data_IF_685179435127
#
_entry.id   IF_685179435127
#
_cell.length_a   1.000
_cell.length_b   1.000
_cell.length_c   1.000
_cell.angle_alpha   90.00
_cell.angle_beta   90.00
_cell.angle_gamma   90.00
#
_symmetry.space_group_name_H-M   'P 1'
#
loop_
_entity.id
_entity.type
_entity.pdbx_description
1 polymer ?
#
# COMPACT_ATOMS: atom_id res chain seq x y z
N UNK A 1 -54.37 -15.01 34.57
CA UNK A 1 -53.13 -14.57 35.18
C UNK A 1 -52.26 -14.43 33.99
N UNK A 2 -51.84 -13.30 33.01
CA UNK A 2 -52.14 -11.84 33.20
C UNK A 2 -51.57 -11.24 34.11
N UNK A 3 -51.00 -10.54 33.78
CA UNK A 3 -50.33 -9.29 33.46
C UNK A 3 -48.78 -9.01 33.50
N UNK A 4 -48.21 -7.99 32.88
CA UNK A 4 -48.04 -7.44 31.74
C UNK A 4 -46.93 -6.96 31.56
N UNK A 5 -46.77 -7.00 29.71
CA UNK A 5 -45.29 -6.27 29.61
C UNK A 5 -45.62 -4.73 29.44
N UNK A 6 -44.67 -3.96 30.32
CA UNK A 6 -44.38 -2.71 30.36
C UNK A 6 -44.37 -2.53 28.81
N UNK A 7 -45.04 -0.86 28.47
CA UNK A 7 -44.64 0.09 27.26
C UNK A 7 -43.80 0.66 27.83
N UNK A 8 -42.30 1.14 27.23
CA UNK A 8 -41.56 2.30 27.76
C UNK A 8 -41.85 3.12 25.83
N UNK A 9 -42.84 4.40 26.64
CA UNK A 9 -42.72 5.33 25.70
C UNK A 9 -41.31 6.25 24.68
N UNK A 10 -41.33 5.86 23.44
CA UNK A 10 -40.25 6.42 23.06
C UNK A 10 -40.39 7.91 22.40
N UNK A 11 -39.46 8.86 22.90
CA UNK A 11 -40.04 10.16 22.81
C UNK A 11 -39.43 10.21 21.31
N UNK A 12 -40.31 10.76 20.40
CA UNK A 12 -40.20 11.23 19.17
C UNK A 12 -39.11 12.05 18.66
N UNK A 13 -38.76 11.22 17.45
CA UNK A 13 -38.05 11.63 16.28
C UNK A 13 -38.62 10.42 14.83
N UNK A 14 -38.77 11.13 13.91
CA UNK A 14 -39.77 10.13 12.97
C UNK A 14 -38.67 9.17 12.40
N UNK A 15 -38.98 7.95 12.54
CA UNK A 15 -38.10 6.65 11.77
C UNK A 15 -37.71 7.39 10.44
N UNK A 16 -36.49 6.78 9.78
CA UNK A 16 -36.10 7.23 8.46
C UNK A 16 -36.93 6.44 7.57
N UNK A 17 -37.09 5.20 8.02
CA UNK A 17 -38.42 4.26 7.11
C UNK A 17 -39.71 5.37 6.81
N UNK A 18 -39.85 5.68 7.39
CA UNK A 18 -41.24 6.39 7.31
C UNK A 18 -41.42 7.84 5.94
N UNK A 19 -40.33 8.44 6.47
CA UNK A 19 -39.87 9.26 4.99
C UNK A 19 -40.09 8.74 4.05
N UNK A 20 -38.99 7.75 3.92
CA UNK A 20 -38.85 6.69 2.52
C UNK A 20 -40.17 6.23 2.20
N UNK A 21 -40.82 6.27 2.80
CA UNK A 21 -42.60 5.70 2.01
C UNK A 21 -43.20 7.16 2.04
N UNK A 22 -43.17 8.07 2.55
CA UNK A 22 -43.82 9.29 2.04
C UNK A 22 -44.23 9.70 0.73
N UNK A 23 -42.83 9.71 0.37
CA UNK A 23 -42.19 9.97 -0.86
C UNK A 23 -42.36 8.85 -2.27
N UNK A 24 -43.04 7.76 -1.61
CA UNK A 24 -43.32 6.72 -2.92
C UNK A 24 -44.81 7.24 -3.33
N UNK A 25 -45.63 7.05 -2.36
CA UNK A 25 -46.91 7.79 -2.93
C UNK A 25 -47.35 9.09 -3.46
N UNK A 26 -46.48 9.92 -3.47
CA UNK A 26 -46.87 11.41 -4.78
C UNK A 26 -46.63 10.51 -6.37
N UNK A 27 -46.61 9.37 -6.86
CA UNK A 27 -46.29 9.15 -8.02
C UNK A 27 -47.54 8.58 -8.71
N UNK A 28 -48.15 8.97 -9.75
CA UNK A 28 -49.23 8.40 -10.20
C UNK A 28 -49.28 7.37 -11.45
N UNK A 29 -49.36 6.38 -11.63
CA UNK A 29 -49.35 5.54 -12.93
C UNK A 29 -50.36 5.66 -13.71
N UNK A 30 -49.16 6.62 -15.14
CA UNK A 30 -49.58 7.28 -16.28
C UNK A 30 -49.17 6.02 -17.37
N UNK A 31 -50.25 4.84 -17.22
CA UNK A 31 -50.01 3.93 -18.55
C UNK A 31 -51.33 4.47 -19.77
N UNK A 32 -50.86 5.00 -20.65
CA UNK A 32 -52.19 5.74 -21.67
C UNK A 32 -50.90 5.27 -22.93
N UNK A 33 -51.69 4.63 -23.81
CA UNK A 33 -51.41 4.31 -25.13
C UNK A 33 -51.58 5.20 -26.09
N UNK A 34 -50.49 5.76 -26.98
CA UNK A 34 -50.38 6.68 -28.03
C UNK A 34 -51.44 6.45 -28.65
N UNK A 35 -52.26 7.15 -29.56
CA UNK A 35 -52.66 7.24 -30.75
C UNK A 35 -52.09 7.01 -32.36
N UNK A 36 -52.21 5.86 -33.19
CA UNK A 36 -51.49 5.84 -34.35
C UNK A 36 -51.62 7.14 -35.05
N UNK A 37 -50.20 7.72 -35.84
CA UNK A 37 -50.25 8.94 -36.79
C UNK A 37 -50.22 7.98 -38.14
N UNK A 38 -50.40 9.37 -39.31
CA UNK A 38 -51.12 8.91 -40.37
C UNK A 38 -49.44 8.42 -41.08
N UNK A 39 -49.80 7.72 -42.43
CA UNK A 39 -48.63 7.33 -43.22
C UNK A 39 -48.45 8.57 -43.57
N UNK A 40 -47.16 9.04 -43.17
CA UNK A 40 -46.33 10.06 -44.17
C UNK A 40 -44.91 9.82 -44.56
N UNK A 41 -45.11 9.95 -46.03
CA UNK A 41 -43.53 9.08 -46.39
C UNK A 41 -42.43 9.23 -45.71
N UNK A 42 -41.68 8.42 -45.40
CA UNK A 42 -39.89 8.79 -45.00
C UNK A 42 -39.18 9.46 -46.00
N UNK A 43 -38.31 10.28 -45.37
CA UNK A 43 -37.88 11.02 -46.37
C UNK A 43 -36.66 10.27 -46.33
N UNK A 44 -35.69 10.54 -47.40
CA UNK A 44 -34.05 9.51 -48.02
C UNK A 44 -33.20 9.63 -46.81
N UNK A 45 -32.91 8.77 -46.12
CA UNK A 45 -31.88 9.32 -44.99
C UNK A 45 -30.67 9.10 -46.34
N UNK A 46 -30.18 10.46 -46.30
CA UNK A 46 -28.45 10.16 -46.71
C UNK A 46 -27.51 9.70 -45.44
N UNK A 47 -26.95 9.00 -45.75
CA UNK A 47 -25.99 8.41 -44.91
C UNK A 47 -24.87 9.60 -44.01
N UNK A 48 -24.66 9.85 -42.62
CA UNK A 48 -23.73 10.49 -42.67
C UNK A 48 -22.16 10.15 -43.31
N UNK A 49 -21.22 11.18 -43.26
CA UNK A 49 -20.21 10.81 -43.75
C UNK A 49 -19.38 10.11 -43.05
N UNK A 50 -18.65 9.05 -42.85
CA UNK A 50 -17.81 7.64 -42.02
C UNK A 50 -17.17 8.52 -40.98
N UNK A 51 -17.41 8.50 -39.47
CA UNK A 51 -16.85 9.13 -38.69
C UNK A 51 -15.55 8.53 -38.82
N UNK A 52 -14.69 9.53 -38.07
CA UNK A 52 -12.97 9.30 -38.26
C UNK A 52 -13.20 8.43 -37.61
N UNK A 53 -11.93 7.73 -38.15
CA UNK A 53 -11.20 6.16 -37.54
C UNK A 53 -10.89 6.79 -36.09
N UNK A 54 -10.75 5.93 -35.14
CA UNK A 54 -10.03 6.17 -34.22
C UNK A 54 -8.46 6.49 -34.21
N UNK A 55 -7.92 7.30 -33.86
CA UNK A 55 -6.73 7.09 -33.84
C UNK A 55 -5.64 6.34 -33.67
N UNK A 56 -5.32 5.08 -34.55
CA UNK A 56 -4.70 3.90 -33.88
C UNK A 56 -3.15 3.62 -33.31
N UNK A 57 -3.03 5.09 -32.66
CA UNK A 57 -2.00 4.90 -31.57
C UNK A 57 -3.16 5.98 -30.51
N UNK A 58 -3.06 5.68 -29.32
CA UNK A 58 -2.76 6.67 -27.95
C UNK A 58 -2.28 7.49 -28.28
N UNK A 59 -2.19 9.15 -28.00
CA UNK A 59 -1.39 10.44 -28.20
C UNK A 59 -1.16 10.35 -26.91
N UNK A 60 0.49 9.72 -27.20
CA UNK A 60 1.25 10.42 -26.06
C UNK A 60 1.59 11.77 -25.80
N UNK A 61 0.43 12.21 -25.02
CA UNK A 61 0.96 13.50 -24.30
C UNK A 61 1.81 13.19 -23.13
N UNK A 62 3.11 13.61 -23.11
CA UNK A 62 4.05 13.74 -22.26
C UNK A 62 3.69 14.96 -21.19
N UNK A 63 2.88 14.25 -20.23
CA UNK A 63 2.61 15.31 -19.51
C UNK A 63 3.69 15.85 -18.57
N UNK A 64 4.89 15.43 -18.41
CA UNK A 64 5.90 16.02 -18.09
C UNK A 64 7.18 16.50 -18.97
N UNK A 65 7.61 18.06 -18.92
CA UNK A 65 8.59 18.47 -19.19
C UNK A 65 9.66 18.22 -18.43
N UNK A 66 10.85 17.22 -18.70
CA UNK A 66 11.67 16.63 -18.02
C UNK A 66 12.66 17.93 -17.57
N UNK A 67 12.59 18.65 -18.71
CA UNK A 67 13.70 19.88 -18.75
C UNK A 67 13.31 21.09 -17.91
N UNK A 68 12.08 21.55 -16.99
CA UNK A 68 11.91 22.25 -16.49
C UNK A 68 11.43 21.72 -14.64
N UNK A 69 12.04 20.55 -14.99
CA UNK A 69 12.63 20.58 -13.00
C UNK A 69 13.83 20.26 -12.82
N UNK A 70 14.14 21.45 -11.87
CA UNK A 70 15.50 21.61 -11.07
C UNK A 70 15.10 20.11 -9.85
N UNK A 71 16.23 19.34 -10.07
CA UNK A 71 15.72 18.36 -9.43
C UNK A 71 15.98 18.52 -7.87
N UNK A 72 15.50 18.39 -6.84
CA UNK A 72 15.03 18.85 -5.79
C UNK A 72 16.12 17.57 -4.98
N UNK A 73 17.04 17.65 -4.35
CA UNK A 73 18.02 16.59 -3.32
C UNK A 73 17.33 16.21 -2.50
N UNK A 74 16.61 15.64 -2.29
CA UNK A 74 15.53 14.88 -0.71
C UNK A 74 16.60 15.05 0.46
N UNK A 75 15.61 16.32 1.17
CA UNK A 75 16.62 17.03 2.72
C UNK A 75 16.01 15.70 3.78
N UNK A 76 17.14 15.61 4.47
CA UNK A 76 17.51 14.65 5.54
C UNK A 76 17.46 15.46 6.62
N UNK A 77 17.45 16.70 7.00
CA UNK A 77 17.65 17.84 8.11
C UNK A 77 16.23 17.32 9.16
N UNK A 78 15.29 16.58 8.79
CA UNK A 78 14.62 16.42 9.26
C UNK A 78 14.29 15.25 10.30
N UNK A 79 15.85 14.59 9.76
CA UNK A 79 16.09 12.99 10.29
C UNK A 79 16.84 13.72 11.89
N UNK A 80 16.74 12.62 12.96
CA UNK A 80 18.17 12.85 13.93
C UNK A 80 19.60 12.81 13.46
N UNK A 81 20.48 13.27 14.13
CA UNK A 81 21.78 13.60 13.35
C UNK A 81 22.61 12.16 13.45
N UNK A 82 22.42 11.18 14.18
CA UNK A 82 23.01 9.91 14.19
C UNK A 82 21.91 9.04 12.21
N UNK A 83 20.72 9.26 12.39
CA UNK A 83 20.07 8.76 11.29
C UNK A 83 20.49 9.36 9.94
N UNK A 84 20.27 10.79 9.72
CA UNK A 84 21.66 11.46 8.84
C UNK A 84 22.87 10.98 8.46
N UNK A 85 24.07 10.96 9.71
CA UNK A 85 25.13 10.28 9.38
C UNK A 85 25.12 9.12 8.85
N UNK A 86 24.52 8.41 8.93
CA UNK A 86 23.80 6.54 8.47
C UNK A 86 23.44 6.77 7.21
N UNK A 87 22.81 7.64 6.56
CA UNK A 87 22.42 7.82 5.26
C UNK A 87 23.08 8.40 4.89
N UNK A 88 24.17 9.45 4.91
CA UNK A 88 25.51 9.99 4.12
C UNK A 88 26.05 9.01 4.23
N UNK A 89 26.77 7.97 5.00
CA UNK A 89 28.00 7.21 4.92
C UNK A 89 27.01 6.21 4.44
N UNK A 90 26.24 5.93 4.21
CA UNK A 90 25.66 4.77 3.82
C UNK A 90 25.99 4.57 1.85
N UNK A 91 25.27 5.80 1.72
CA UNK A 91 25.26 6.54 0.06
C UNK A 91 26.44 6.80 -0.17
N UNK A 92 27.34 7.14 0.30
CA UNK A 92 28.84 7.38 0.16
C UNK A 92 29.49 6.12 -0.07
N UNK A 93 29.50 5.43 0.70
CA UNK A 93 30.60 4.10 0.74
C UNK A 93 29.65 3.26 0.17
N UNK A 94 28.61 2.79 -0.58
CA UNK A 94 27.67 2.05 -1.76
C UNK A 94 28.23 2.96 -2.35
N UNK A 95 28.39 4.13 -2.88
CA UNK A 95 28.02 4.89 -4.07
C UNK A 95 26.88 4.59 -5.05
N UNK A 96 25.78 5.03 -4.14
CA UNK A 96 24.24 5.09 -4.77
C UNK A 96 23.39 6.32 -3.99
N UNK A 97 22.68 6.61 -4.71
CA UNK A 97 21.66 7.99 -4.30
C UNK A 97 21.42 8.25 -3.00
N UNK A 98 21.67 8.95 -2.51
CA UNK A 98 20.98 9.06 -1.03
C UNK A 98 19.39 9.04 -0.84
N UNK A 99 18.55 9.34 -2.04
CA UNK A 99 17.42 8.97 -1.72
C UNK A 99 17.22 7.37 -2.00
N UNK A 100 18.01 6.57 -2.48
CA UNK A 100 17.75 4.77 -2.33
C UNK A 100 17.67 4.98 -1.01
N UNK A 101 18.89 5.43 -0.26
CA UNK A 101 18.97 5.00 1.58
C UNK A 101 18.24 5.56 2.43
N UNK A 102 17.77 6.78 2.04
CA UNK A 102 16.31 7.86 2.67
C UNK A 102 15.09 6.34 2.40
N UNK A 103 14.31 6.31 1.57
CA UNK A 103 13.03 5.71 1.61
C UNK A 103 13.57 3.89 1.93
N UNK A 104 14.93 3.52 2.01
CA UNK A 104 14.91 2.02 2.83
C UNK A 104 14.76 2.34 4.22
N UNK A 105 15.79 3.74 4.72
CA UNK A 105 15.66 3.59 6.04
C UNK A 105 14.28 3.81 7.03
N UNK A 106 13.32 4.87 5.88
CA UNK A 106 11.90 4.84 6.26
C UNK A 106 10.79 3.98 6.10
N UNK A 107 11.12 2.83 5.27
CA UNK A 107 10.74 1.15 5.25
C UNK A 107 11.39 0.35 6.35
N UNK A 108 12.38 0.60 6.41
CA UNK A 108 13.17 -0.54 8.13
C UNK A 108 12.24 0.20 9.00
N UNK A 109 12.29 1.67 9.29
CA UNK A 109 11.29 2.15 10.54
C UNK A 109 10.29 1.59 10.65
N UNK A 110 9.47 2.45 9.66
CA UNK A 110 8.02 1.79 9.55
C UNK A 110 7.56 0.30 10.02
N UNK A 111 8.51 -0.59 9.22
CA UNK A 111 8.29 -1.76 9.45
C UNK A 111 8.73 -2.41 10.99
N UNK A 112 9.59 -1.79 11.53
CA UNK A 112 10.40 -2.49 12.64
C UNK A 112 9.22 -1.29 14.00
N UNK A 113 8.59 -0.03 13.78
CA UNK A 113 7.20 0.34 14.73
C UNK A 113 6.41 -0.35 14.52
N UNK A 114 5.99 -0.87 13.14
CA UNK A 114 4.74 -1.30 13.04
C UNK A 114 3.62 -0.84 13.58
N UNK A 115 2.51 -1.50 13.73
CA UNK A 115 1.10 -1.10 14.07
C UNK A 115 1.21 -0.28 15.48
N UNK A 116 2.50 -0.10 15.97
CA UNK A 116 2.94 0.68 17.10
C UNK A 116 2.67 1.98 17.01
N UNK A 117 2.83 2.20 15.74
CA UNK A 117 2.96 4.01 15.80
C UNK A 117 2.16 4.01 14.76
N UNK A 118 0.99 5.01 15.07
CA UNK A 118 0.09 5.28 14.60
C UNK A 118 -0.35 6.96 14.51
N UNK A 119 -0.87 7.40 13.08
CA UNK A 119 -1.19 8.79 12.83
C UNK A 119 -2.64 8.49 12.72
N UNK A 120 -3.95 9.26 13.94
CA UNK A 120 -4.95 9.34 13.99
C UNK A 120 -5.43 10.79 13.43
N UNK A 121 -6.28 10.65 12.12
CA UNK A 121 -6.81 11.61 11.51
C UNK A 121 -8.03 11.55 11.37
N UNK A 122 -8.91 12.25 11.63
CA UNK A 122 -10.15 11.82 11.88
C UNK A 122 -10.79 12.00 10.12
N UNK A 123 -11.73 10.64 9.41
CA UNK A 123 -11.40 9.60 10.43
C UNK A 123 -11.22 8.77 10.27
N UNK A 124 -9.47 8.45 9.93
CA UNK A 124 -8.33 7.54 9.65
C UNK A 124 -7.43 7.30 10.44
N UNK A 125 -6.92 5.67 10.51
CA UNK A 125 -5.69 5.64 10.92
C UNK A 125 -4.61 5.55 10.04
N UNK A 126 -3.54 5.92 10.15
CA UNK A 126 -2.52 6.22 9.19
C UNK A 126 -1.13 5.25 9.99
N UNK A 127 -0.92 4.42 9.41
CA UNK A 127 0.56 3.45 9.39
C UNK A 127 1.41 3.62 8.67
N UNK A 128 3.00 3.72 9.07
CA UNK A 128 4.23 4.02 8.07
C UNK A 128 4.07 3.07 6.74
N UNK A 129 3.22 2.75 6.43
CA UNK A 129 2.77 1.70 5.09
C UNK A 129 2.98 1.43 4.05
N UNK A 130 4.24 2.47 3.22
CA UNK A 130 4.11 3.22 1.93
C UNK A 130 4.53 1.94 1.13
N UNK A 131 4.91 2.29 -0.32
CA UNK A 131 5.06 1.27 -1.28
C UNK A 131 5.87 1.72 -2.11
N UNK A 132 6.95 2.13 -1.57
CA UNK A 132 8.59 2.33 -2.48
C UNK A 132 8.98 1.37 -3.54
N UNK A 133 9.16 2.46 -4.66
CA UNK A 133 9.72 1.81 -5.94
C UNK A 133 10.76 2.67 -6.40
N UNK A 134 11.57 2.09 -6.13
CA UNK A 134 13.50 2.65 -6.47
C UNK A 134 13.92 2.28 -7.79
N UNK A 135 13.37 3.64 -8.93
CA UNK A 135 13.89 3.62 -10.04
C UNK A 135 15.49 3.79 -10.63
N UNK A 136 16.22 2.73 -11.45
CA UNK A 136 17.45 3.25 -11.51
C UNK A 136 18.15 2.08 -12.41
N UNK A 137 19.20 2.37 -12.92
CA UNK A 137 19.82 1.45 -14.39
C UNK A 137 20.26 0.50 -13.76
N UNK A 138 20.55 -0.74 -14.11
CA UNK A 138 21.53 -1.48 -13.80
C UNK A 138 22.82 -1.37 -13.55
N UNK A 139 23.24 -1.74 -12.51
CA UNK A 139 24.73 -1.65 -11.45
C UNK A 139 24.57 -0.51 -10.62
N UNK A 140 23.83 0.68 -10.76
CA UNK A 140 23.35 1.78 -10.09
C UNK A 140 23.47 1.55 -8.11
N UNK A 141 23.88 -0.05 -7.85
CA UNK A 141 23.78 -0.73 -6.81
C UNK A 141 22.45 0.13 -5.65
N UNK A 142 21.09 -0.40 -6.35
CA UNK A 142 20.10 -0.32 -5.63
C UNK A 142 20.00 -1.45 -4.17
N UNK A 143 20.52 -2.77 -4.73
CA UNK A 143 20.35 -3.98 -3.80
C UNK A 143 20.95 -3.91 -2.77
N UNK A 144 22.62 -3.29 -3.07
CA UNK A 144 23.56 -3.19 -1.90
C UNK A 144 22.87 -2.36 -0.70
N UNK A 145 22.80 -0.85 -0.72
CA UNK A 145 22.16 0.06 0.32
C UNK A 145 20.82 -0.86 0.97
N UNK A 146 19.96 -1.11 -0.14
CA UNK A 146 18.34 -1.85 -0.03
C UNK A 146 18.68 -2.98 1.56
N UNK A 147 19.98 -3.94 1.31
CA UNK A 147 20.40 -5.34 2.03
C UNK A 147 20.67 -4.99 3.14
N UNK A 148 21.35 -3.30 3.44
CA UNK A 148 22.30 -2.79 4.41
C UNK A 148 21.72 -2.85 5.11
N UNK A 149 20.38 -1.49 4.98
CA UNK A 149 19.40 -0.74 5.73
C UNK A 149 18.83 -1.34 6.29
N UNK A 150 18.16 -2.67 5.66
CA UNK A 150 17.47 -3.66 5.94
C UNK A 150 18.06 -4.56 6.99
N UNK A 151 19.22 -4.54 7.00
CA UNK A 151 19.64 -6.07 7.26
C UNK A 151 19.01 -6.11 9.39
N UNK A 152 18.98 -4.96 10.28
CA UNK A 152 18.22 -5.26 11.36
C UNK A 152 16.98 -5.78 11.60
N UNK A 153 15.84 -5.66 10.38
CA UNK A 153 14.90 -6.85 9.50
C UNK A 153 14.93 -8.18 9.88
N UNK A 154 16.18 -8.50 8.88
CA UNK A 154 16.46 -10.19 8.80
C UNK A 154 17.06 -9.91 10.35
N UNK A 155 17.48 -10.01 10.91
CA UNK A 155 18.40 -10.08 11.58
C UNK A 155 17.23 -10.48 13.53
N UNK A 156 16.34 -9.56 13.19
CA UNK A 156 15.31 -9.93 14.30
C UNK A 156 14.17 -11.05 13.68
N UNK A 157 13.87 -10.90 12.16
CA UNK A 157 13.43 -12.19 11.94
C UNK A 157 13.71 -13.90 12.11
N UNK A 158 15.38 -13.15 12.12
CA UNK A 158 16.17 -15.01 11.89
C UNK A 158 16.27 -14.98 13.93
N UNK A 159 16.09 -14.41 14.70
CA UNK A 159 16.10 -14.14 16.26
C UNK A 159 14.92 -14.58 16.30
N UNK A 160 13.92 -14.21 16.13
CA UNK A 160 12.23 -14.88 16.10
C UNK A 160 12.01 -16.35 15.98
N UNK A 161 12.97 -16.82 14.40
CA UNK A 161 12.67 -17.95 14.00
C UNK A 161 12.81 -19.28 14.82
N UNK A 162 14.76 -18.44 15.35
CA UNK A 162 15.38 -19.37 16.49
C UNK A 162 14.32 -19.54 17.60
N UNK A 163 13.70 -18.33 18.38
CA UNK A 163 12.59 -18.68 19.31
C UNK A 163 11.50 -19.82 18.51
N UNK A 164 11.03 -19.19 17.86
CA UNK A 164 10.16 -20.40 17.56
C UNK A 164 10.20 -21.80 17.44
N UNK A 165 11.39 -22.20 16.99
CA UNK A 165 11.92 -23.41 16.75
C UNK A 165 12.46 -24.05 18.41
N UNK A 166 12.87 -23.31 19.15
CA UNK A 166 12.74 -23.84 20.48
C UNK A 166 11.02 -23.87 21.45
N UNK A 167 10.49 -23.21 21.17
CA UNK A 167 8.89 -23.21 21.68
C UNK A 167 8.27 -24.37 21.04
N UNK A 168 8.39 -24.63 19.34
CA UNK A 168 8.27 -25.46 18.61
C UNK A 168 8.64 -27.08 19.09
N UNK A 169 9.44 -26.92 19.27
CA UNK A 169 10.20 -28.31 19.42
C UNK A 169 9.59 -29.10 21.32
N UNK A 170 9.91 -28.13 21.65
CA UNK A 170 8.58 -28.09 23.45
C UNK A 170 7.42 -28.63 23.51
N UNK A 171 6.82 -27.53 22.19
CA UNK A 171 5.24 -28.13 22.13
C UNK A 171 5.06 -29.59 21.64
N UNK A 172 6.03 -29.64 20.45
CA UNK A 172 5.81 -31.18 19.77
C UNK A 172 6.11 -32.35 20.71
N UNK A 173 7.15 -31.84 21.59
CA UNK A 173 7.17 -33.11 22.37
C UNK A 173 6.50 -33.08 23.96
N UNK A 174 5.53 -31.95 24.39
CA UNK A 174 4.65 -32.16 24.96
C UNK A 174 3.31 -33.09 24.36
N UNK A 175 2.88 -32.75 23.20
CA UNK A 175 1.91 -33.26 22.28
C UNK A 175 2.56 -34.65 22.08
N UNK A 176 3.95 -35.03 21.81
CA UNK A 176 4.30 -36.56 22.06
C UNK A 176 3.96 -37.60 23.76
N UNK A 177 4.29 -36.57 24.70
CA UNK A 177 4.12 -36.91 25.53
C UNK A 177 2.47 -37.36 26.09
N UNK A 178 1.54 -36.16 25.47
CA UNK A 178 0.22 -36.34 26.46
C UNK A 178 -0.31 -36.16 24.92
N UNK A 179 -0.89 -37.28 24.06
CA UNK A 179 -1.94 -36.53 22.70
C UNK A 179 -3.19 -35.87 23.41
N UNK A 180 -3.56 -35.96 24.18
CA UNK A 180 -4.39 -34.83 24.51
C UNK A 180 -4.13 -33.27 25.06
N UNK A 181 -2.69 -33.02 25.11
CA UNK A 181 -1.95 -31.62 24.83
C UNK A 181 -2.76 -30.72 23.98
N UNK A 182 -3.56 -29.71 24.76
CA UNK A 182 -3.97 -28.67 23.68
C UNK A 182 -3.31 -27.23 24.26
N UNK A 183 -1.96 -26.92 24.38
CA UNK A 183 -1.60 -25.64 24.46
C UNK A 183 -1.64 -24.74 23.32
N UNK A 184 -1.17 -24.04 23.29
CA UNK A 184 -1.16 -22.65 22.15
C UNK A 184 0.17 -23.31 21.14
N UNK A 185 -0.69 -23.47 20.02
CA UNK A 185 0.79 -23.56 19.34
C UNK A 185 1.33 -22.43 18.87
N UNK A 186 2.95 -22.69 19.03
CA UNK A 186 3.46 -21.67 18.60
C UNK A 186 3.46 -21.29 16.86
N UNK A 187 4.06 -19.68 16.86
CA UNK A 187 3.56 -18.99 16.19
C UNK A 187 4.94 -18.56 15.78
N UNK A 188 5.59 -18.60 14.06
CA UNK A 188 6.38 -17.60 14.01
C UNK A 188 5.93 -15.92 13.15
N UNK A 189 6.20 -15.61 14.09
CA UNK A 189 6.35 -13.84 14.28
C UNK A 189 7.41 -13.37 12.72
N UNK A 190 7.04 -13.49 11.81
CA UNK A 190 8.16 -12.70 10.94
C UNK A 190 7.38 -11.07 10.61
N UNK A 191 8.87 -10.59 9.88
CA UNK A 191 8.19 -9.10 9.71
C UNK A 191 8.14 -9.28 7.99
N UNK A 192 9.77 -9.50 7.63
CA UNK A 192 9.87 -9.81 6.19
C UNK A 192 9.49 -10.53 5.12
N UNK A 193 8.77 -10.40 3.95
CA UNK A 193 8.02 -11.48 3.72
C UNK A 193 9.06 -11.68 2.28
N UNK A 194 9.49 -12.43 1.25
CA UNK A 194 10.15 -13.06 0.23
C UNK A 194 8.70 -12.66 -0.77
N UNK A 195 9.16 -13.49 -1.70
CA UNK A 195 8.38 -13.97 -2.91
C UNK A 195 7.38 -15.05 -2.54
N UNK A 196 5.97 -14.79 -2.15
CA UNK A 196 4.98 -15.31 -1.31
C UNK A 196 3.45 -15.67 -1.89
N UNK A 197 3.04 -16.50 -1.59
CA UNK A 197 1.38 -16.75 -2.08
C UNK A 197 0.57 -15.85 -1.13
N UNK A 198 -0.14 -15.28 -2.12
CA UNK A 198 -1.33 -14.30 -1.31
C UNK A 198 -1.56 -15.20 -0.13
N UNK A 199 -2.18 -16.52 0.08
CA UNK A 199 -2.23 -17.64 1.26
C UNK A 199 -1.27 -17.67 2.49
N UNK A 200 -0.22 -17.47 1.91
CA UNK A 200 0.76 -17.13 2.85
C UNK A 200 0.95 -15.56 3.28
N UNK A 201 0.68 -14.78 2.56
CA UNK A 201 0.67 -13.26 3.53
C UNK A 201 -0.37 -13.31 4.26
N UNK A 202 -0.99 -13.70 3.66
CA UNK A 202 -2.86 -13.76 4.14
C UNK A 202 -2.77 -14.25 5.75
N UNK A 203 -1.95 -15.30 5.92
CA UNK A 203 -1.39 -15.69 6.92
C UNK A 203 -0.57 -15.24 8.27
N UNK A 204 -0.02 -14.59 7.49
CA UNK A 204 1.07 -13.55 8.43
C UNK A 204 -0.07 -12.40 8.89
N UNK A 205 -0.89 -11.43 8.20
CA UNK A 205 -1.38 -10.36 8.04
C UNK A 205 -2.12 -11.09 9.07
N UNK A 206 -3.13 -11.82 9.29
CA UNK A 206 -3.66 -12.37 10.52
C UNK A 206 -3.14 -12.92 11.45
N UNK A 207 -2.29 -12.98 11.95
CA UNK A 207 -1.05 -12.89 13.24
C UNK A 207 -1.47 -11.47 13.99
N UNK A 208 -1.81 -10.52 13.05
CA UNK A 208 -2.34 -9.18 13.48
C UNK A 208 -0.64 -7.82 13.33
N UNK A 209 0.24 -8.48 12.67
CA UNK A 209 1.53 -8.02 12.68
C UNK A 209 1.75 -6.98 11.04
N UNK A 210 2.14 -5.84 11.08
CA UNK A 210 2.38 -5.19 9.93
C UNK A 210 3.87 -5.89 9.57
N UNK A 211 3.63 -6.26 8.01
CA UNK A 211 5.19 -7.12 7.28
C UNK A 211 5.03 -6.35 6.28
N UNK A 212 6.88 -6.26 5.62
CA UNK A 212 7.12 -6.13 4.65
C UNK A 212 7.59 -6.81 3.63
N UNK A 213 7.29 -6.30 2.30
CA UNK A 213 7.68 -6.90 1.40
C UNK A 213 8.81 -6.35 0.72
N UNK A 214 10.35 -7.07 0.57
CA UNK A 214 11.72 -6.64 0.17
C UNK A 214 11.86 -7.47 -1.16
N UNK A 215 11.49 -6.37 -2.60
CA UNK A 215 12.13 -7.17 -3.61
C UNK A 215 13.39 -6.58 -4.06
N UNK A 216 14.12 -6.86 -4.54
CA UNK A 216 15.47 -6.57 -4.88
C UNK A 216 15.25 -6.46 -7.07
N UNK A 217 14.33 -7.35 -7.38
CA UNK A 217 13.60 -6.24 -8.59
C UNK A 217 11.86 -6.67 -8.56
N UNK A 218 11.42 -5.66 -8.58
CA UNK A 218 10.10 -5.50 -8.09
C UNK A 218 8.86 -5.70 -9.23
N UNK A 219 9.97 -5.88 -10.38
CA UNK A 219 8.94 -6.67 -11.06
C UNK A 219 9.00 -7.75 -11.07
N UNK A 220 9.57 -8.83 -10.48
CA UNK A 220 9.37 -9.94 -9.97
C UNK A 220 8.21 -10.48 -9.27
N UNK A 221 7.92 -9.79 -8.31
CA UNK A 221 7.27 -9.38 -7.39
C UNK A 221 5.91 -9.34 -8.37
N UNK A 222 5.60 -7.92 -9.05
CA UNK A 222 4.58 -7.62 -9.73
C UNK A 222 3.59 -9.21 -10.89
N UNK A 223 4.55 -9.58 -11.61
CA UNK A 223 4.33 -10.37 -12.39
C UNK A 223 3.91 -11.58 -11.70
N UNK A 224 3.79 -11.88 -10.13
CA UNK A 224 3.94 -12.82 -9.12
C UNK A 224 2.33 -12.68 -8.93
N UNK A 225 1.50 -11.57 -8.95
CA UNK A 225 0.21 -11.68 -9.11
C UNK A 225 -0.62 -12.70 -9.83
N UNK A 226 -1.46 -13.12 -9.21
CA UNK A 226 -2.42 -14.15 -10.27
C UNK A 226 -1.92 -15.17 -10.80
N UNK A 227 -0.60 -15.50 -10.02
CA UNK A 227 0.26 -16.77 -10.40
C UNK A 227 -0.60 -18.14 -9.84
N UNK A 228 -1.08 -17.72 -9.05
CA UNK A 228 -1.87 -18.70 -7.89
C UNK A 228 -2.94 -19.01 -7.68
N UNK A 229 -3.77 -17.86 -8.72
CA UNK A 229 -5.62 -17.92 -8.93
C UNK A 229 -5.48 -18.86 -10.31
N UNK A 230 -7.09 -19.48 -9.54
CA UNK A 230 -7.30 -20.93 -10.58
C UNK A 230 -8.56 -20.11 -11.04
N UNK A 231 -8.51 -19.73 -12.64
CA UNK A 231 -9.37 -19.44 -13.55
C UNK A 231 -8.70 -17.75 -13.36
N UNK A 232 -8.78 -17.44 -15.18
CA UNK A 232 -7.63 -16.08 -15.53
C UNK A 232 -8.23 -14.82 -14.77
N UNK A 233 -9.18 -14.69 -13.90
CA UNK A 233 -9.31 -13.11 -13.06
C UNK A 233 -8.37 -13.42 -11.54
N UNK A 234 -7.20 -13.76 -11.83
CA UNK A 234 -6.39 -13.69 -10.39
C UNK A 234 -5.89 -12.77 -10.25
N UNK A 235 -5.22 -11.76 -11.09
CA UNK A 235 -4.53 -10.50 -10.68
C UNK A 235 -5.48 -9.61 -10.22
N UNK A 236 -6.61 -8.99 -10.86
CA UNK A 236 -7.52 -8.33 -10.16
C UNK A 236 -8.12 -8.88 -8.96
N UNK A 237 -8.08 -9.93 -8.75
CA UNK A 237 -8.27 -10.16 -7.01
C UNK A 237 -7.53 -10.26 -6.02
N UNK A 238 -6.12 -10.51 -6.70
CA UNK A 238 -4.98 -10.46 -5.50
C UNK A 238 -4.71 -8.63 -5.56
N UNK A 239 -4.60 -7.51 -6.59
CA UNK A 239 -5.15 -6.76 -6.55
C UNK A 239 -5.93 -5.91 -5.85
N UNK A 240 -7.04 -5.98 -5.64
CA UNK A 240 -8.14 -5.86 -4.84
C UNK A 240 -7.68 -6.21 -3.44
N UNK A 241 -7.51 -7.49 -3.05
CA UNK A 241 -6.64 -7.49 -1.57
C UNK A 241 -6.02 -6.72 -1.32
N UNK A 242 -4.72 -5.99 -1.75
CA UNK A 242 -3.46 -5.48 -2.20
C UNK A 242 -4.20 -3.93 -1.96
N UNK A 243 -5.11 -3.75 -2.34
CA UNK A 243 -5.31 -1.98 -2.45
C UNK A 243 -6.26 -1.98 -1.01
N UNK A 244 -6.95 -3.23 -0.66
CA UNK A 244 -7.67 -2.89 1.23
C UNK A 244 -6.17 -3.19 1.96
N UNK A 245 -5.44 -4.00 1.76
CA UNK A 245 -4.02 -4.01 2.79
C UNK A 245 -3.63 -2.37 3.06
N UNK A 246 -3.22 -2.00 1.89
CA UNK A 246 -2.54 -0.41 1.62
C UNK A 246 -3.88 0.49 2.74
N UNK A 247 -4.81 0.38 2.18
CA UNK A 247 -6.05 1.21 2.97
C UNK A 247 -5.86 0.73 4.30
N UNK A 248 -5.61 -0.30 4.79
CA UNK A 248 -6.17 -0.80 6.17
C UNK A 248 -7.43 -1.51 6.73
N UNK A 249 -8.43 -1.82 5.06
CA UNK A 249 -9.41 -2.17 5.10
C UNK A 249 -9.61 -3.79 5.31
N UNK A 250 -10.23 -4.29 6.66
CA UNK A 250 -9.88 -5.64 7.31
C UNK A 250 -10.79 -6.13 6.06
N UNK A 251 -10.43 -7.58 5.71
CA UNK A 251 -11.41 -8.44 4.77
C UNK A 251 -11.44 -10.07 5.31
N UNK A 252 -12.68 -11.03 5.05
CA UNK A 252 -12.47 -12.10 5.46
C UNK A 252 -12.43 -13.07 4.32
N UNK A 253 -11.72 -14.24 4.79
CA UNK A 253 -10.74 -15.51 3.64
C UNK A 253 -11.65 -16.82 3.98
N UNK A 254 -12.86 -16.86 3.05
CA UNK A 254 -14.04 -17.39 3.64
C UNK A 254 -13.73 -19.04 2.22
N UNK A 255 -13.18 -20.23 2.92
CA UNK A 255 -12.61 -20.99 1.46
C UNK A 255 -13.84 -22.40 2.52
N UNK A 256 -13.92 -23.07 1.95
CA UNK A 256 -15.07 -23.86 2.00
C UNK A 256 -14.33 -25.53 2.48
N UNK A 257 -12.71 -25.54 2.54
CA UNK A 257 -11.81 -26.56 3.17
C UNK A 257 -11.26 -26.17 4.07
N UNK A 258 -10.86 -24.64 4.22
CA UNK A 258 -10.91 -24.24 5.55
C UNK A 258 -10.91 -23.19 6.33
N UNK A 259 -10.72 -23.45 8.19
CA UNK A 259 -11.57 -22.08 8.77
C UNK A 259 -11.39 -20.67 8.20
N UNK A 260 -12.64 -19.90 8.61
CA UNK A 260 -12.86 -18.48 7.69
C UNK A 260 -11.48 -17.84 8.72
N UNK A 261 -10.97 -16.94 8.09
CA UNK A 261 -9.76 -16.18 8.41
C UNK A 261 -9.97 -14.58 8.50
N UNK A 262 -10.65 -13.85 9.45
CA UNK A 262 -10.39 -12.82 9.09
C UNK A 262 -9.26 -11.93 9.77
N UNK A 263 -9.06 -11.07 8.88
CA UNK A 263 -8.19 -10.35 8.48
C UNK A 263 -8.61 -8.99 8.51
N UNK A 264 -8.31 -8.36 10.41
CA UNK A 264 -8.08 -7.36 10.93
C UNK A 264 -7.44 -5.90 10.47
N UNK A 265 -7.52 -5.02 9.96
CA UNK A 265 -6.65 -4.12 9.80
C UNK A 265 -5.58 -4.13 9.69
N UNK A 266 -4.78 -4.61 8.12
CA UNK A 266 -4.25 -4.90 7.34
C UNK A 266 -2.71 -3.96 7.35
N UNK A 267 -1.78 -4.80 7.98
CA UNK A 267 -1.12 -3.42 7.27
C UNK A 267 0.35 -3.73 6.60
N UNK A 268 0.84 -3.43 5.07
CA UNK A 268 2.03 -3.21 4.60
C UNK A 268 2.85 -3.05 4.07
N UNK A 269 4.31 -2.86 3.93
CA UNK A 269 4.82 -2.08 3.16
C UNK A 269 5.44 -3.08 2.20
N UNK A 270 5.99 -1.90 0.92
CA UNK A 270 6.44 -2.96 -0.68
C UNK A 270 7.93 -1.69 -0.63
N UNK A 271 8.93 -2.72 -0.76
CA UNK A 271 9.89 -2.18 -1.25
C UNK A 271 10.72 -2.46 -1.91
N UNK A 272 11.22 -2.05 -3.26
CA UNK A 272 12.01 -2.63 -4.24
C UNK A 272 12.53 -1.87 -5.09
N UNK A 273 13.03 -2.26 -6.20
CA UNK A 273 14.28 -2.10 -7.21
C UNK A 273 13.43 -2.15 -8.32
N UNK A 274 13.07 -1.16 -9.89
CA UNK A 274 13.50 -1.46 -10.95
C UNK A 274 14.09 -1.12 -12.11
N UNK A 275 14.32 -1.64 -12.77
CA UNK A 275 14.93 -0.88 -14.16
C UNK A 275 13.81 0.07 -15.08
N UNK A 276 14.64 1.53 -15.36
CA UNK A 276 13.76 2.58 -15.99
C UNK A 276 12.76 1.86 -17.33
N UNK A 277 13.58 0.64 -17.92
CA UNK A 277 13.18 -0.05 -19.20
C UNK A 277 12.08 -0.82 -18.94
N UNK A 278 12.18 -1.23 -17.60
CA UNK A 278 11.45 -2.35 -17.08
C UNK A 278 9.64 -1.51 -16.52
N UNK A 279 9.90 -0.37 -16.16
CA UNK A 279 9.23 0.50 -15.02
C UNK A 279 7.61 0.70 -16.38
N UNK A 280 7.52 0.84 -17.36
CA UNK A 280 6.51 1.41 -18.42
C UNK A 280 5.85 -0.29 -18.56
N UNK A 281 6.45 -1.25 -18.89
CA UNK A 281 6.20 -2.87 -19.26
C UNK A 281 5.40 -3.60 -17.78
N UNK A 282 5.79 -3.15 -16.72
CA UNK A 282 5.39 -3.40 -15.67
C UNK A 282 4.67 -2.94 -15.12
N UNK A 283 4.19 -1.58 -15.16
CA UNK A 283 3.44 -1.08 -13.95
C UNK A 283 2.25 -0.04 -15.44
N UNK A 284 2.79 -0.30 -16.68
CA UNK A 284 1.63 0.27 -17.62
C UNK A 284 0.98 -1.22 -18.02
N UNK A 285 0.54 -1.96 -17.59
CA UNK A 285 -0.42 -3.14 -17.98
C UNK A 285 -1.76 -2.73 -17.69
N UNK A 286 -2.78 -2.35 -18.30
CA UNK A 286 -4.07 -2.43 -18.44
C UNK A 286 -4.87 -2.31 -17.03
N UNK A 287 -4.52 -3.68 -16.70
CA UNK A 287 -4.78 -4.44 -15.49
C UNK A 287 -4.31 -3.63 -14.36
N UNK A 288 -3.10 -3.01 -13.89
CA UNK A 288 -2.68 -2.33 -13.09
C UNK A 288 -2.74 -0.62 -13.10
N UNK A 289 -3.14 -0.52 -14.02
CA UNK A 289 -2.95 1.00 -14.44
C UNK A 289 -4.61 1.03 -13.86
N UNK A 290 -6.12 0.50 -14.61
CA UNK A 290 -7.15 0.68 -13.90
C UNK A 290 -7.19 0.25 -12.46
N UNK A 291 -6.42 -0.53 -11.98
CA UNK A 291 -7.13 -0.98 -10.58
C UNK A 291 -6.63 0.35 -9.78
N UNK A 292 -5.86 1.25 -9.50
CA UNK A 292 -5.27 2.66 -8.96
C UNK A 292 -4.24 1.94 -7.91
N UNK A 293 -3.76 0.45 -8.16
CA UNK A 293 -2.77 0.14 -7.69
C UNK A 293 -1.18 0.66 -7.98
N UNK A 294 -0.53 1.30 -9.05
CA UNK A 294 0.20 1.89 -9.03
C UNK A 294 0.06 3.46 -8.81
N UNK A 295 -0.82 3.75 -8.39
CA UNK A 295 -0.91 5.47 -7.79
C UNK A 295 -0.96 5.12 -6.16
N UNK A 296 -0.01 4.06 -5.69
CA UNK A 296 0.19 3.80 -4.24
C UNK A 296 1.14 3.98 -4.10
N UNK A 297 2.30 3.79 -4.95
CA UNK A 297 3.78 3.73 -5.19
C UNK A 297 4.42 5.43 -5.13
N UNK A 298 5.13 5.35 -4.03
CA UNK A 298 6.29 6.27 -4.24
C UNK A 298 7.36 6.02 -5.05
N UNK A 299 7.83 6.31 -6.55
CA UNK A 299 8.42 5.95 -7.32
C UNK A 299 9.70 7.90 -6.95
N UNK A 300 10.89 6.51 -6.49
CA UNK A 300 12.32 7.32 -6.16
C UNK A 300 13.07 7.24 -7.60
N UNK A 301 12.92 8.04 -8.35
CA UNK A 301 13.94 8.06 -9.63
C UNK A 301 15.02 9.19 -9.43
N UNK A 302 15.95 9.13 -8.65
CA UNK A 302 17.00 10.12 -8.47
C UNK A 302 17.96 10.14 -9.88
N UNK A 303 17.99 10.82 -10.33
CA UNK A 303 19.54 11.01 -11.58
C UNK A 303 20.23 10.68 -11.61
N UNK A 304 21.62 10.44 -12.15
CA UNK A 304 23.29 9.95 -12.01
C UNK A 304 23.58 10.36 -10.47
N UNK A 305 23.04 9.17 -10.07
CA UNK A 305 24.10 8.67 -8.35
C UNK A 305 26.00 8.53 -8.97
N UNK A 306 26.53 9.44 -7.93
CA UNK A 306 27.95 9.65 -8.17
C UNK A 306 28.66 7.91 -8.12
N UNK A 307 29.29 8.10 -9.67
CA UNK A 307 29.98 6.09 -9.56
C UNK A 307 31.20 6.09 -9.15
N UNK A 308 31.54 5.05 -8.49
CA UNK A 308 32.30 5.27 -7.15
C UNK A 308 32.94 3.34 -7.59
N UNK A 309 34.44 3.47 -8.00
CA UNK A 309 35.06 2.24 -8.22
C UNK A 309 35.24 1.30 -7.86
N UNK A 310 35.25 0.26 -7.35
CA UNK A 310 34.91 -0.76 -6.60
C UNK A 310 36.28 -1.13 -5.66
N UNK A 311 37.60 -0.58 -5.86
CA UNK A 311 38.59 -0.29 -4.86
C UNK A 311 38.66 1.12 -4.23
N UNK A 312 37.76 1.70 -4.70
CA UNK A 312 37.43 2.96 -3.37
C UNK A 312 36.08 3.05 -2.92
N UNK A 313 35.66 1.41 -3.01
CA UNK A 313 34.28 1.45 -1.89
C UNK A 313 34.76 0.99 -0.77
N UNK A 314 34.20 1.87 0.59
CA UNK A 314 34.52 1.83 1.26
C UNK A 314 33.28 0.49 2.10
N UNK A 315 33.97 -0.13 2.97
CA UNK A 315 33.18 -0.85 4.16
C UNK A 315 32.73 -0.31 5.32
N UNK A 316 31.31 -0.68 5.25
CA UNK A 316 30.59 -0.52 7.22
C UNK A 316 31.59 -1.14 7.85
N UNK A 317 31.50 -0.43 8.88
CA UNK A 317 32.48 -0.86 10.27
C UNK A 317 31.19 -1.81 11.50
N UNK A 318 31.87 -2.85 11.90
CA UNK A 318 30.56 -3.37 12.74
C UNK A 318 29.60 -1.87 13.91
N UNK A 319 30.83 -0.49 14.28
CA UNK A 319 30.15 0.09 15.13
C UNK A 319 28.94 0.40 14.24
N UNK A 320 29.33 0.95 13.14
CA UNK A 320 28.28 1.82 12.34
C UNK A 320 27.19 1.48 12.23
N UNK A 321 26.91 -0.36 12.17
CA UNK A 321 25.90 -1.29 11.72
C UNK A 321 25.14 -0.94 13.24
N UNK A 322 25.82 -1.45 14.24
CA UNK A 322 25.48 -1.19 16.02
C UNK A 322 24.68 -0.27 16.21
N UNK A 323 25.01 0.78 15.69
CA UNK A 323 24.44 2.50 16.20
C UNK A 323 23.13 2.13 15.06
N UNK A 324 22.88 1.87 14.02
CA UNK A 324 21.82 1.48 12.99
C UNK A 324 20.76 0.62 13.30
N UNK A 325 21.30 -0.50 13.78
CA UNK A 325 20.91 -1.51 14.29
C UNK A 325 20.38 -1.05 16.08
N UNK A 326 20.92 -0.76 16.69
CA UNK A 326 20.47 0.17 17.54
C UNK A 326 19.08 1.19 18.21
N UNK A 327 19.25 1.92 16.62
CA UNK A 327 18.17 2.54 16.59
C UNK A 327 17.15 1.75 16.03
N UNK A 328 16.76 0.90 15.22
CA UNK A 328 15.96 -0.16 14.77
C UNK A 328 15.34 -0.72 16.23
N UNK A 329 16.43 -1.28 16.42
CA UNK A 329 15.98 -1.74 17.63
C UNK A 329 14.72 -1.46 19.22
N UNK A 330 15.17 0.22 19.09
CA UNK A 330 14.68 0.54 19.91
C UNK A 330 13.34 1.31 19.30
N UNK A 331 13.02 0.77 17.84
CA UNK A 331 11.56 0.92 17.81
C UNK A 331 10.81 -0.55 17.56
N UNK A 332 11.59 -1.72 17.47
CA UNK A 332 10.99 -2.85 17.59
C UNK A 332 10.56 -2.95 19.41
N UNK A 333 10.98 -2.50 20.37
CA UNK A 333 10.84 -2.21 21.78
C UNK A 333 9.93 -0.92 21.91
N UNK A 334 9.58 -0.07 21.26
CA UNK A 334 8.54 0.98 21.46
C UNK A 334 7.56 0.39 21.61
N UNK A 335 7.02 1.27 23.16
CA UNK A 335 5.31 1.26 23.71
C UNK A 335 4.58 1.89 22.45
N UNK A 336 3.51 1.36 22.25
CA UNK A 336 2.28 2.12 21.63
C UNK A 336 2.09 3.78 21.82
N UNK A 337 2.72 4.20 20.46
CA UNK A 337 2.51 5.99 20.36
C UNK A 337 1.03 6.30 19.39
N UNK A 338 0.19 6.82 19.89
CA UNK A 338 -0.56 7.23 19.15
C UNK A 338 -0.41 8.76 18.52
N UNK A 339 -0.36 9.20 17.66
CA UNK A 339 -0.29 10.18 17.17
C UNK A 339 -1.22 11.50 16.68
N UNK A 340 -1.39 12.68 17.02
CA UNK A 340 -2.58 13.48 16.37
C UNK A 340 -1.94 14.70 15.83
N UNK A 341 -2.28 15.48 14.61
CA UNK A 341 -2.21 16.59 14.15
C UNK A 341 -2.21 18.11 15.33
N UNK A 342 -1.36 18.63 15.54
CA UNK A 342 -1.46 19.70 16.01
C UNK A 342 -2.46 20.71 15.23
N UNK A 343 -3.31 21.34 16.03
CA UNK A 343 -3.56 22.67 15.48
C UNK A 343 -3.63 23.55 14.27
N UNK A 344 -1.87 23.83 14.31
CA UNK A 344 -1.86 24.56 12.88
C UNK A 344 -1.21 23.35 11.78
N UNK A 345 -0.86 22.33 12.16
CA UNK A 345 -0.65 20.95 11.70
C UNK A 345 -1.64 20.32 10.08
N UNK A 346 -2.86 20.64 10.96
CA UNK A 346 -4.23 20.41 10.58
C UNK A 346 -4.46 21.45 9.45
N UNK A 347 -4.40 22.81 10.24
CA UNK A 347 -4.45 23.21 9.33
C UNK A 347 -3.56 23.68 8.02
N UNK A 348 -2.26 23.45 8.13
CA UNK A 348 -1.19 22.92 6.42
C UNK A 348 -1.54 22.49 5.61
N UNK A 349 -1.91 20.85 6.51
CA UNK A 349 -2.47 19.87 5.85
C UNK A 349 -3.56 19.57 5.14
N UNK A 350 -4.64 20.53 5.44
CA UNK A 350 -6.15 20.92 5.00
C UNK A 350 -6.00 21.85 3.74
N UNK A 351 -4.97 22.92 4.37
CA UNK A 351 -4.93 23.32 2.65
C UNK A 351 -4.11 22.72 1.51
N UNK A 352 -3.17 22.16 1.94
CA UNK A 352 -2.64 21.21 1.13
C UNK A 352 -2.80 20.10 0.27
N UNK A 353 -3.98 19.86 1.24
CA UNK A 353 -5.14 18.50 0.90
C UNK A 353 -6.26 19.09 -0.21
N UNK A 354 -6.39 19.97 0.29
CA UNK A 354 -7.69 20.98 -0.33
C UNK A 354 -7.12 21.50 -2.22
N UNK A 355 -5.90 22.06 -1.87
CA UNK A 355 -5.31 22.25 -3.31
C UNK A 355 -4.96 21.16 -4.02
N UNK A 356 -4.47 19.96 -3.25
CA UNK A 356 -4.33 18.72 -4.38
C UNK A 356 -5.60 17.76 -4.99
N UNK A 357 -6.68 18.15 -4.37
CA UNK A 357 -7.81 17.67 -4.14
C UNK A 357 -8.68 19.06 -5.30
N UNK A 358 -8.41 20.04 -5.60
CA UNK A 358 -9.23 21.04 -6.30
C UNK A 358 -8.12 20.97 -7.79
N UNK A 359 -6.64 20.32 -7.59
CA UNK A 359 -6.03 20.11 -8.73
C UNK A 359 -6.58 18.61 -9.20
N UNK A 360 -7.36 17.79 -8.62
CA UNK A 360 -7.23 16.27 -9.23
C UNK A 360 -8.91 16.21 -9.59
N UNK A 361 -9.87 17.43 -9.03
CA UNK A 361 -10.77 17.61 -9.70
C UNK A 361 -10.82 18.40 -11.25
N UNK A 362 -9.78 19.11 -11.32
CA UNK A 362 -9.72 19.86 -12.54
C UNK A 362 -8.49 18.95 -13.54
N UNK A 363 -8.31 17.76 -13.36
CA UNK A 363 -7.38 17.01 -14.11
C UNK A 363 -8.14 16.24 -14.88
N UNK A 364 -8.43 16.27 -16.23
CA UNK A 364 -9.30 15.47 -17.49
C UNK A 364 -8.40 14.13 -17.80
N UNK A 365 -7.00 13.52 -17.05
CA UNK A 365 -6.84 12.30 -16.49
C UNK A 365 -7.03 11.91 -15.50
N UNK A 366 -8.01 10.77 -15.36
CA UNK A 366 -8.53 10.31 -14.16
C UNK A 366 -7.33 9.56 -13.52
N UNK A 367 -6.31 9.23 -14.40
CA UNK A 367 -5.18 8.50 -13.48
C UNK A 367 -4.63 9.43 -12.91
N UNK A 368 -4.02 10.37 -13.67
CA UNK A 368 -2.95 11.80 -12.82
C UNK A 368 -4.01 12.39 -11.60
N UNK A 369 -5.35 12.52 -11.68
CA UNK A 369 -6.19 12.76 -11.16
C UNK A 369 -5.95 11.88 -9.73
N UNK A 370 -6.14 10.79 -10.01
CA UNK A 370 -5.39 9.67 -8.88
C UNK A 370 -4.86 9.85 -8.18
N UNK A 371 -3.40 9.88 -8.84
CA UNK A 371 -2.01 9.91 -8.04
C UNK A 371 -2.04 10.81 -7.42
N UNK A 372 -2.79 12.44 -7.86
CA UNK A 372 -2.58 13.28 -6.92
C UNK A 372 -3.30 13.15 -5.48
N UNK A 373 -4.80 12.64 -5.23
CA UNK A 373 -5.13 12.25 -4.04
C UNK A 373 -4.55 11.56 -3.52
N UNK A 374 -3.58 10.46 -4.13
CA UNK A 374 -2.71 9.96 -3.29
C UNK A 374 -1.87 10.16 -2.47
N UNK A 375 -1.22 11.28 -2.81
CA UNK A 375 -0.08 12.25 -1.96
C UNK A 375 -1.11 12.81 -0.60
N UNK A 376 -2.13 13.27 -0.91
CA UNK A 376 -2.49 13.20 0.75
C UNK A 376 -2.28 12.40 1.56
N UNK A 377 -2.61 10.94 1.06
CA UNK A 377 -2.35 9.97 2.33
C UNK A 377 -0.51 9.67 2.44
N UNK A 378 0.04 9.67 1.52
CA UNK A 378 1.74 9.88 2.12
C UNK A 378 1.71 10.68 2.82
N UNK A 379 1.80 12.02 2.99
CA UNK A 379 2.03 13.31 3.67
C UNK A 379 1.50 12.92 5.20
N UNK A 380 0.36 11.80 5.07
CA UNK A 380 0.22 11.54 6.97
C UNK A 380 1.42 10.63 7.07
#
# INVERSE_FOLDING_TARGET
MDDPIMSFEGNGQPDVLSIINSEAAKVEPVNKLPPTPPVAQAPVLELPESLPSPPDQPKETSHLKASTFAEPVLPIDWFSEPVQEYIRTVSEYYGCPLEYVVVNSLFTAGIAAGKKAQLVTNPYTNYPCDFFCMVGKPSRNKTGPLKEVTRPLREYDKANFAKYLEEKAAYDQCKHEDKSYSGEQPVFHQRIVGDSSPESRNALLAQGDMIGVVADELKSFIDSLGRYSKGGNGVGAELSQLLSIWSNVGFAINRKSEETKLIDDPAMCINGGIQPELLGKTFGTDALMDSGFTQRFLFVYPDKGPFIKRCDRKFMTPEMRTSWTGIIGRLFDMQPLTLQLSHEAIHLYSNYADTNDMRADAEEDCYIGGMIQKMNIHTL
#
